data_IF_882435844116
#
_entry.id   IF_882435844116
#
_cell.length_a   1.000
_cell.length_b   1.000
_cell.length_c   1.000
_cell.angle_alpha   90.00
_cell.angle_beta   90.00
_cell.angle_gamma   90.00
#
_symmetry.space_group_name_H-M   'P 1'
#
loop_
_entity.id
_entity.type
_entity.pdbx_description
1 polymer ?
#
# COMPACT_ATOMS: atom_id res chain seq x y z
N UNK A 1 -11.97 -1.08 -47.23
CA UNK A 1 -11.26 -2.24 -47.14
C UNK A 1 -10.95 -2.81 -45.81
N UNK A 2 -11.25 -3.76 -45.87
CA UNK A 2 -11.60 -4.08 -43.72
C UNK A 2 -10.00 -4.35 -43.57
N UNK A 3 -9.51 -3.61 -42.81
CA UNK A 3 -7.68 -3.47 -42.01
C UNK A 3 -8.05 -5.08 -41.03
N UNK A 4 -7.15 -6.14 -41.59
CA UNK A 4 -7.57 -7.23 -41.03
C UNK A 4 -6.59 -7.36 -39.88
N UNK A 5 -7.15 -7.34 -38.83
CA UNK A 5 -6.63 -7.40 -37.37
C UNK A 5 -5.07 -8.35 -37.17
N UNK A 6 -4.17 -7.91 -36.75
CA UNK A 6 -3.43 -8.66 -36.73
C UNK A 6 -3.30 -10.14 -36.13
N UNK A 7 -3.31 -11.20 -36.27
CA UNK A 7 -3.49 -12.40 -35.68
C UNK A 7 -2.84 -12.63 -33.90
N UNK A 8 -2.07 -11.48 -33.59
CA UNK A 8 -1.88 -11.74 -32.37
C UNK A 8 -2.52 -10.91 -31.27
N UNK A 9 -3.96 -10.16 -31.71
CA UNK A 9 -4.88 -9.61 -31.36
C UNK A 9 -6.50 -10.28 -31.48
N UNK A 10 -6.01 -11.38 -31.96
CA UNK A 10 -7.19 -12.42 -32.06
C UNK A 10 -7.38 -13.49 -30.77
N UNK A 11 -6.30 -13.35 -29.96
CA UNK A 11 -6.10 -13.57 -28.65
C UNK A 11 -7.24 -13.62 -27.76
N UNK A 12 -7.58 -14.38 -26.73
CA UNK A 12 -8.27 -13.87 -26.37
C UNK A 12 -7.65 -12.86 -24.68
N UNK A 13 -8.16 -11.78 -24.80
CA UNK A 13 -7.64 -10.84 -23.80
C UNK A 13 -7.65 -11.34 -22.21
N UNK A 14 -6.72 -11.30 -21.47
CA UNK A 14 -6.38 -11.27 -20.28
C UNK A 14 -7.39 -10.56 -18.92
N UNK A 15 -7.86 -9.54 -20.14
CA UNK A 15 -8.62 -8.41 -19.16
C UNK A 15 -10.20 -9.16 -18.40
N UNK A 16 -10.16 -10.07 -19.20
CA UNK A 16 -12.06 -11.31 -19.51
C UNK A 16 -11.36 -11.91 -18.16
N UNK A 17 -10.31 -12.36 -17.07
CA UNK A 17 -10.24 -12.76 -16.42
C UNK A 17 -9.86 -11.77 -15.33
N UNK A 18 -9.84 -10.85 -15.08
CA UNK A 18 -9.43 -9.34 -13.93
C UNK A 18 -10.94 -9.05 -13.48
N UNK A 19 -11.49 -9.27 -12.27
CA UNK A 19 -12.63 -8.94 -11.90
C UNK A 19 -12.84 -7.28 -11.59
N UNK A 20 -11.55 -6.54 -11.66
CA UNK A 20 -11.46 -4.90 -11.42
C UNK A 20 -11.96 -4.27 -12.67
N UNK A 21 -13.12 -3.50 -12.77
CA UNK A 21 -13.60 -2.59 -13.31
C UNK A 21 -13.27 -1.02 -13.48
N UNK A 22 -13.56 -0.15 -12.08
CA UNK A 22 -12.91 0.73 -11.88
C UNK A 22 -12.54 1.31 -10.89
N UNK A 23 -12.07 2.51 -10.20
CA UNK A 23 -11.53 3.25 -9.38
C UNK A 23 -12.55 4.68 -9.58
N UNK A 24 -13.43 4.92 -8.44
CA UNK A 24 -14.12 6.26 -8.35
C UNK A 24 -13.17 7.04 -7.26
N UNK A 25 -12.90 8.64 -8.02
CA UNK A 25 -11.85 9.33 -7.51
C UNK A 25 -12.81 10.43 -6.17
N UNK A 26 -14.23 10.17 -6.44
CA UNK A 26 -15.02 11.04 -5.36
C UNK A 26 -14.65 9.72 -4.31
N UNK A 27 -15.49 8.63 -4.32
CA UNK A 27 -15.29 7.74 -3.29
C UNK A 27 -14.11 6.75 -2.40
N UNK A 28 -12.89 6.71 -3.30
CA UNK A 28 -11.80 6.35 -3.23
C UNK A 28 -12.40 4.41 -3.05
N UNK A 29 -13.53 4.45 -3.91
CA UNK A 29 -14.24 2.96 -3.89
C UNK A 29 -13.77 2.36 -5.21
N UNK A 30 -13.75 0.91 -5.18
CA UNK A 30 -12.96 0.48 -6.09
C UNK A 30 -13.82 -1.00 -6.56
N UNK A 31 -14.56 -0.54 -7.53
CA UNK A 31 -15.52 -1.27 -8.89
C UNK A 31 -15.47 -2.56 -8.84
N UNK A 32 -15.36 -3.65 -8.89
CA UNK A 32 -15.58 -5.06 -9.30
C UNK A 32 -16.41 -5.73 -9.74
N UNK A 33 -16.38 -6.50 -10.80
CA UNK A 33 -17.56 -7.53 -11.42
C UNK A 33 -18.22 -8.44 -9.77
N UNK A 34 -19.16 -8.00 -9.62
CA UNK A 34 -20.09 -8.54 -8.54
C UNK A 34 -19.27 -8.24 -6.97
N UNK A 35 -18.70 -7.35 -6.72
CA UNK A 35 -17.73 -6.82 -5.74
C UNK A 35 -17.77 -5.10 -5.36
N UNK A 36 -17.47 -4.37 -4.24
CA UNK A 36 -17.05 -3.01 -4.02
C UNK A 36 -15.93 -3.38 -3.07
N UNK A 37 -14.74 -2.55 -3.40
CA UNK A 37 -14.09 -2.61 -2.37
C UNK A 37 -13.44 -1.23 -1.95
N UNK A 38 -12.22 -0.94 -0.99
CA UNK A 38 -11.41 0.21 -0.56
C UNK A 38 -9.63 -0.45 -0.20
N UNK A 39 -9.38 0.33 -0.42
CA UNK A 39 -7.44 0.08 0.07
C UNK A 39 -7.20 1.17 0.93
N UNK A 40 -6.84 0.28 2.34
CA UNK A 40 -6.39 1.41 3.40
C UNK A 40 -5.04 1.20 3.52
N UNK A 41 -4.09 2.37 3.55
CA UNK A 41 -2.59 2.60 3.58
C UNK A 41 -2.73 3.11 5.54
N UNK A 42 -1.64 1.92 5.73
CA UNK A 42 -1.31 2.15 7.35
C UNK A 42 0.44 1.99 7.76
N UNK A 43 0.86 2.65 8.89
CA UNK A 43 2.03 2.91 9.29
C UNK A 43 2.07 0.80 10.27
N UNK A 44 2.66 0.07 10.27
CA UNK A 44 3.01 -0.63 10.77
C UNK A 44 2.45 -0.56 12.40
N UNK A 45 2.02 -1.00 13.26
CA UNK A 45 2.02 0.07 14.55
C UNK A 45 2.99 -0.99 15.44
N UNK A 46 3.79 -0.10 15.40
CA UNK A 46 4.93 0.25 16.71
C UNK A 46 4.51 0.18 17.87
N UNK A 47 4.44 -0.77 19.11
CA UNK A 47 4.27 -0.51 19.97
C UNK A 47 2.45 -0.26 20.65
N UNK A 48 1.59 -1.02 19.85
CA UNK A 48 0.50 -0.79 19.78
C UNK A 48 -0.36 -1.00 21.46
N UNK A 49 -0.90 -0.39 22.72
CA UNK A 49 -1.29 -0.79 23.54
C UNK A 49 -2.21 -2.13 23.33
N UNK A 50 -3.04 -2.57 24.17
CA UNK A 50 -3.74 -3.88 24.75
C UNK A 50 -5.00 -3.23 23.89
N UNK A 51 -5.33 -1.81 23.90
CA UNK A 51 -6.76 -1.57 24.06
C UNK A 51 -7.00 -1.46 22.42
N UNK A 52 -5.47 -0.97 21.87
CA UNK A 52 -5.82 -0.34 20.26
C UNK A 52 -5.93 -1.68 19.69
N UNK A 53 -5.38 -2.61 20.32
CA UNK A 53 -5.50 -4.61 19.58
C UNK A 53 -7.13 -4.81 19.55
N UNK A 54 -7.40 -4.79 21.02
CA UNK A 54 -8.76 -4.86 21.14
C UNK A 54 -9.70 -4.45 20.28
N UNK A 55 -9.57 -2.91 19.94
CA UNK A 55 -10.35 -2.11 18.78
C UNK A 55 -10.44 -2.91 17.41
N UNK A 56 -9.62 -3.20 17.13
CA UNK A 56 -9.02 -3.80 15.88
C UNK A 56 -10.01 -5.18 15.89
N UNK A 57 -9.53 -5.65 16.81
CA UNK A 57 -10.35 -7.30 17.08
C UNK A 57 -11.47 -7.18 16.94
N UNK A 58 -12.12 -6.10 17.54
CA UNK A 58 -13.66 -6.31 17.65
C UNK A 58 -14.20 -5.38 16.30
N UNK A 59 -13.20 -4.72 15.75
CA UNK A 59 -13.80 -3.93 14.70
C UNK A 59 -13.88 -4.99 13.58
N UNK A 60 -12.79 -6.30 13.39
CA UNK A 60 -12.83 -6.98 12.38
C UNK A 60 -13.73 -8.19 12.75
N UNK A 61 -14.85 -8.37 14.22
CA UNK A 61 -15.44 -9.21 14.29
C UNK A 61 -16.89 -9.09 14.67
N UNK A 62 -16.58 -7.79 13.97
CA UNK A 62 -18.25 -6.90 13.60
C UNK A 62 -19.06 -7.64 12.01
N UNK A 63 -19.38 -8.44 12.48
CA UNK A 63 -20.79 -8.96 10.98
C UNK A 63 -20.94 -7.47 10.05
N UNK A 64 -20.59 -6.21 10.28
CA UNK A 64 -21.30 -5.42 9.97
C UNK A 64 -20.66 -4.44 9.34
N UNK A 65 -18.62 -4.88 10.00
CA UNK A 65 -17.79 -3.67 9.31
C UNK A 65 -17.07 -5.31 8.25
N UNK A 66 -17.36 -6.65 7.99
CA UNK A 66 -16.75 -7.87 8.06
C UNK A 66 -17.52 -8.47 7.56
N UNK A 67 -19.22 -8.08 6.65
CA UNK A 67 -19.95 -9.54 6.49
C UNK A 67 -19.59 -10.62 5.82
N UNK A 68 -20.12 -11.68 6.04
CA UNK A 68 -19.86 -13.04 5.53
C UNK A 68 -19.75 -12.67 3.38
N UNK A 69 -18.93 -13.56 3.26
CA UNK A 69 -18.32 -13.57 2.42
C UNK A 69 -17.48 -12.49 1.26
N UNK A 70 -17.12 -11.60 2.87
CA UNK A 70 -16.13 -10.39 2.09
C UNK A 70 -14.64 -11.14 2.55
N UNK A 71 -13.95 -10.37 1.56
CA UNK A 71 -12.49 -10.82 1.48
C UNK A 71 -11.51 -9.94 2.17
N UNK A 72 -11.19 -10.43 3.16
CA UNK A 72 -9.73 -8.97 3.84
C UNK A 72 -8.53 -9.80 3.68
N UNK A 73 -7.57 -8.89 2.94
CA UNK A 73 -6.11 -8.75 2.72
C UNK A 73 -5.18 -7.97 3.42
N UNK A 74 -4.32 -8.61 3.82
CA UNK A 74 -3.56 -7.49 4.72
C UNK A 74 -2.22 -7.75 4.45
N UNK A 75 -1.13 -6.56 3.45
CA UNK A 75 0.17 -7.04 2.41
C UNK A 75 0.83 -6.17 3.70
N UNK A 76 2.09 -6.62 4.09
CA UNK A 76 3.38 -5.36 4.57
C UNK A 76 3.95 -5.25 3.43
N UNK A 77 4.22 -4.28 2.64
CA UNK A 77 5.40 -3.86 1.72
C UNK A 77 6.48 -3.57 2.26
N UNK A 78 7.77 -3.62 2.29
CA UNK A 78 8.68 -3.29 2.33
C UNK A 78 9.77 -2.29 1.32
N UNK A 79 10.20 -0.82 0.88
CA UNK A 79 10.79 -0.53 0.49
C UNK A 79 12.19 -0.18 0.22
N UNK A 80 13.74 -0.15 0.04
CA UNK A 80 14.61 0.31 0.29
C UNK A 80 14.42 1.64 0.18
N UNK A 81 13.51 2.21 -1.00
CA UNK A 81 13.52 3.34 -1.50
C UNK A 81 13.27 4.57 0.44
N UNK A 82 13.89 4.90 0.75
CA UNK A 82 13.68 5.79 2.01
C UNK A 82 14.24 7.31 1.90
N UNK A 83 14.16 7.91 0.82
CA UNK A 83 14.48 8.91 0.52
C UNK A 83 13.86 9.98 0.59
N UNK A 84 12.72 9.81 0.82
CA UNK A 84 11.32 11.38 1.09
C UNK A 84 11.60 10.76 2.90
N UNK A 85 11.94 9.83 3.55
CA UNK A 85 12.22 10.42 5.11
C UNK A 85 13.34 10.81 5.27
N UNK A 86 14.50 11.14 4.48
CA UNK A 86 16.00 11.55 4.89
C UNK A 86 15.76 12.70 4.56
N UNK A 87 15.39 12.70 3.08
CA UNK A 87 15.26 14.50 2.50
C UNK A 87 14.25 15.13 3.60
N UNK A 88 13.32 15.08 4.44
CA UNK A 88 11.66 15.38 4.85
C UNK A 88 12.89 15.43 6.42
N UNK A 89 13.91 14.67 6.87
CA UNK A 89 14.60 14.91 8.39
C UNK A 89 15.82 16.17 7.90
N UNK A 90 16.54 15.45 7.01
CA UNK A 90 17.39 16.70 6.78
C UNK A 90 17.10 17.90 6.51
N UNK A 91 15.94 18.69 5.66
CA UNK A 91 15.62 19.60 5.72
C UNK A 91 15.83 20.28 6.76
N UNK A 92 14.74 19.72 8.06
CA UNK A 92 14.89 20.90 9.46
C UNK A 92 16.26 21.28 9.51
N UNK A 93 17.41 20.69 9.41
CA UNK A 93 18.68 21.28 9.92
C UNK A 93 19.23 22.24 9.19
N UNK A 94 19.63 23.35 10.50
CA UNK A 94 20.60 24.58 10.08
C UNK A 94 21.72 24.27 10.55
N UNK A 95 22.30 25.28 10.15
CA UNK A 95 24.06 25.46 10.97
C UNK A 95 24.94 24.71 9.75
N UNK A 96 26.38 25.01 9.47
CA UNK A 96 26.87 23.65 9.06
C UNK A 96 27.56 22.68 9.53
N UNK A 97 27.31 22.98 10.98
CA UNK A 97 27.78 21.56 11.47
C UNK A 97 26.68 20.65 11.62
N UNK A 98 25.29 21.31 11.57
CA UNK A 98 24.16 20.05 11.93
C UNK A 98 24.24 19.47 10.49
N UNK A 99 24.43 20.62 9.19
CA UNK A 99 24.02 19.89 8.13
C UNK A 99 24.98 18.51 7.66
N UNK A 100 26.38 19.19 8.11
CA UNK A 100 27.34 18.02 7.90
C UNK A 100 26.91 16.63 8.66
N UNK A 101 26.65 16.68 9.73
CA UNK A 101 26.24 15.68 10.74
C UNK A 101 25.33 14.84 9.94
N UNK A 102 23.89 15.70 9.73
CA UNK A 102 22.63 15.26 8.88
C UNK A 102 23.31 14.58 7.56
N UNK A 103 24.04 15.16 6.91
CA UNK A 103 25.13 14.35 5.37
C UNK A 103 25.26 12.86 5.65
N UNK A 104 26.15 12.93 7.11
CA UNK A 104 26.75 11.85 7.25
C UNK A 104 25.91 10.48 7.93
N UNK A 105 24.61 10.85 8.34
CA UNK A 105 24.12 10.19 9.10
C UNK A 105 22.99 9.71 7.61
N UNK A 106 22.45 10.93 6.73
CA UNK A 106 21.60 10.21 5.60
C UNK A 106 22.14 9.70 4.96
N UNK A 107 23.73 9.74 4.72
CA UNK A 107 24.22 8.56 3.97
C UNK A 107 24.51 7.40 4.31
N UNK A 108 24.65 7.08 5.40
CA UNK A 108 25.14 5.71 6.24
C UNK A 108 23.72 4.69 5.86
N UNK A 109 22.41 5.93 6.50
CA UNK A 109 21.34 4.86 6.70
C UNK A 109 20.86 4.92 5.19
N UNK A 110 21.14 5.13 3.83
CA UNK A 110 21.00 5.05 2.91
C UNK A 110 21.91 3.95 2.66
N UNK A 111 23.41 3.71 2.72
CA UNK A 111 23.72 2.85 2.52
C UNK A 111 23.59 1.51 2.78
N UNK A 112 22.70 1.39 4.32
CA UNK A 112 21.99 0.38 5.35
C UNK A 112 20.74 -0.24 4.39
N UNK A 113 20.06 0.50 3.80
CA UNK A 113 18.64 0.60 3.13
C UNK A 113 19.20 -0.20 1.48
N UNK A 114 19.96 0.25 1.04
CA UNK A 114 20.38 0.22 -0.43
C UNK A 114 21.18 -1.62 -0.35
N UNK A 115 22.47 -1.30 0.42
CA UNK A 115 23.07 -2.61 0.50
C UNK A 115 23.21 -3.10 1.04
N UNK A 116 22.78 -3.36 2.63
CA UNK A 116 22.66 -4.14 3.19
C UNK A 116 21.18 -4.55 3.57
N UNK A 117 20.11 -3.80 2.83
CA UNK A 117 18.69 -4.60 3.04
C UNK A 117 18.24 -3.97 4.58
N UNK A 118 18.77 -3.65 5.88
CA UNK A 118 18.63 -3.78 6.43
C UNK A 118 17.84 -2.80 7.01
N UNK A 119 17.26 -1.16 6.64
CA UNK A 119 16.36 -0.71 6.68
C UNK A 119 15.39 -0.58 5.40
N UNK A 120 14.22 -0.32 5.95
CA UNK A 120 13.04 -0.04 4.34
C UNK A 120 12.14 0.46 5.31
N UNK A 121 11.71 1.20 3.96
CA UNK A 121 10.27 1.96 4.40
C UNK A 121 9.32 0.64 4.04
N UNK A 122 8.18 0.82 5.03
CA UNK A 122 7.29 -0.38 5.73
C UNK A 122 5.93 0.39 5.36
N UNK A 123 4.93 -0.09 4.88
CA UNK A 123 3.50 0.24 4.76
C UNK A 123 2.68 -0.85 4.87
N UNK A 124 1.93 -0.69 5.10
CA UNK A 124 0.92 -2.23 5.09
C UNK A 124 -0.57 -1.59 4.95
N UNK A 125 -0.71 -2.17 3.84
CA UNK A 125 -1.92 -2.34 2.61
C UNK A 125 -2.78 -3.64 3.09
N UNK A 126 -4.25 -2.76 3.71
CA UNK A 126 -5.59 -3.46 3.66
C UNK A 126 -6.34 -2.98 2.75
N UNK A 127 -6.31 -4.60 2.07
CA UNK A 127 -7.72 -4.32 0.77
C UNK A 127 -8.85 -4.88 1.86
N UNK A 128 -9.75 -4.49 1.46
CA UNK A 128 -11.54 -5.04 2.19
C UNK A 128 -12.27 -4.94 1.06
N UNK A 129 -13.26 -6.55 0.49
CA UNK A 129 -13.89 -6.52 -0.72
C UNK A 129 -15.12 -6.96 -0.17
N UNK A 130 -16.14 -6.47 -0.62
CA UNK A 130 -17.47 -6.67 -0.16
C UNK A 130 -18.55 -7.77 -1.07
N UNK A 131 -18.72 -8.61 -1.07
CA UNK A 131 -19.74 -8.93 -2.44
C UNK A 131 -20.68 -8.48 -2.65
N UNK A 132 -21.19 -8.25 -3.88
CA UNK A 132 -22.79 -7.45 -4.10
C UNK A 132 -23.68 -9.00 -4.33
N UNK A 133 -24.45 -9.18 -3.44
CA UNK A 133 -25.56 -10.53 -2.88
C UNK A 133 -26.44 -9.88 -4.23
#
# INVERSE_FOLDING_TARGET
MNASIHKDFDRERFSKHFVYESYDDETQLFFNRGSIGFVLLACPLAEASVSAQNEIAEFLKSDENLPAESSLQVLMLGSNNIENFLSNWQSYRKGEIFIELANKRTEFLRDQAQKVGSIKDVVLLISVTLYLI
#
